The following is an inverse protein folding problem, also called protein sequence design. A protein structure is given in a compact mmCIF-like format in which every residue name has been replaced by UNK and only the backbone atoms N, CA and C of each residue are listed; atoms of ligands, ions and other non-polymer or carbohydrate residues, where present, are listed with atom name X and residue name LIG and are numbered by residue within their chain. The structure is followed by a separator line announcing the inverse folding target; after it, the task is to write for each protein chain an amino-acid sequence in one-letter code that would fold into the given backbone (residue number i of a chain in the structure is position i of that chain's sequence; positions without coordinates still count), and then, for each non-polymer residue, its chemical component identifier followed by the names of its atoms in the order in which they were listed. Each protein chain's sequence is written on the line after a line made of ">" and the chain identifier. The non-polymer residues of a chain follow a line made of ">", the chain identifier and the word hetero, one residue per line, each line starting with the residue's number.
data_IF_322490943861
#
_entry.id   IF_322490943861
#
_cell.length_a   1.000
_cell.length_b   1.000
_cell.length_c   1.000
_cell.angle_alpha   90.00
_cell.angle_beta   90.00
_cell.angle_gamma   90.00
#
_symmetry.space_group_name_H-M   'P 1'
#
loop_
_entity.id
_entity.type
_entity.pdbx_description
1 polymer ?
#
# COMPACT_ATOMS: atom_id res chain seq x y z
N UNK A 1 -7.32 -1.80 -19.34
CA UNK A 1 -7.32 -0.49 -19.93
C UNK A 1 -6.29 0.41 -19.33
N UNK A 2 -6.14 1.02 -20.32
CA UNK A 2 -4.94 2.24 -20.42
C UNK A 2 -5.51 3.69 -20.05
N UNK A 3 -4.64 3.97 -18.81
CA UNK A 3 -5.18 5.37 -18.41
C UNK A 3 -4.02 6.42 -19.34
N UNK A 4 -4.08 7.62 -20.12
CA UNK A 4 -3.17 8.76 -20.42
C UNK A 4 -2.77 9.46 -19.74
N UNK A 5 -3.71 9.52 -18.43
CA UNK A 5 -3.92 10.63 -17.24
C UNK A 5 -4.35 10.55 -16.40
N UNK A 6 -3.01 9.78 -15.39
CA UNK A 6 -3.53 9.09 -14.00
C UNK A 6 -2.93 10.31 -12.95
N UNK A 7 -3.42 10.43 -11.60
CA UNK A 7 -2.86 11.53 -11.10
C UNK A 7 -2.95 11.22 -9.41
N UNK A 8 -2.37 10.79 -8.41
CA UNK A 8 -2.53 11.23 -7.30
C UNK A 8 -2.88 12.82 -6.59
N UNK A 9 -3.90 12.37 -5.66
CA UNK A 9 -4.80 13.25 -5.13
C UNK A 9 -4.17 14.27 -4.17
N UNK A 10 -2.38 13.74 -3.82
CA UNK A 10 -1.23 14.15 -3.08
C UNK A 10 -0.26 13.62 -3.12
N UNK A 11 0.82 14.79 -2.88
CA UNK A 11 2.53 13.95 -3.31
C UNK A 11 2.85 13.26 -2.35
N UNK A 12 2.17 13.08 -1.25
CA UNK A 12 2.42 13.11 -0.17
C UNK A 12 1.84 11.42 0.57
N UNK A 13 2.22 10.63 0.82
CA UNK A 13 1.34 9.00 1.45
C UNK A 13 0.31 9.50 2.10
N UNK A 14 0.18 10.14 3.01
CA UNK A 14 -0.79 9.68 4.39
C UNK A 14 -2.02 10.31 3.63
N UNK A 15 -2.00 11.59 3.62
CA UNK A 15 -2.83 12.27 2.88
C UNK A 15 -3.62 11.89 1.25
N UNK A 16 -2.90 11.20 0.46
CA UNK A 16 -3.06 10.84 -0.85
C UNK A 16 -3.78 8.89 -0.46
N UNK A 17 -3.42 8.38 0.59
CA UNK A 17 -3.65 7.06 1.15
C UNK A 17 -5.19 7.18 1.75
N UNK A 18 -5.66 9.07 2.66
CA UNK A 18 -6.63 9.22 3.10
C UNK A 18 -7.71 9.48 1.67
N UNK A 19 -7.52 10.46 0.98
CA UNK A 19 -8.10 10.25 0.14
C UNK A 19 -9.07 9.25 -0.85
N UNK A 20 -8.08 8.00 -1.23
CA UNK A 20 -8.52 7.10 -1.43
C UNK A 20 -9.51 6.07 -0.63
N UNK A 21 -9.25 6.17 0.89
CA UNK A 21 -9.91 5.64 1.36
C UNK A 21 -11.48 6.34 1.75
N UNK A 22 -11.85 7.61 1.53
CA UNK A 22 -12.61 7.83 2.09
C UNK A 22 -12.90 8.98 0.61
N UNK A 23 -12.49 8.72 -0.25
CA UNK A 23 -13.41 9.84 -1.64
C UNK A 23 -12.79 11.15 -1.64
N UNK A 24 -12.39 11.58 -0.95
CA UNK A 24 -12.21 12.83 -0.58
C UNK A 24 -10.71 13.74 -0.90
N UNK A 25 -10.72 14.53 -1.25
CA UNK A 25 -9.78 15.71 -1.73
C UNK A 25 -8.80 15.37 0.03
N UNK A 26 -7.67 15.60 0.31
CA UNK A 26 -6.95 15.66 1.28
C UNK A 26 -7.08 17.60 1.82
N UNK A 27 -7.23 18.28 0.86
CA UNK A 27 -7.55 19.58 1.00
C UNK A 27 -8.87 19.38 1.87
N UNK A 28 -9.85 19.03 1.56
CA UNK A 28 -11.26 19.01 2.40
C UNK A 28 -10.96 18.16 3.71
N UNK A 29 -10.25 17.32 3.52
CA UNK A 29 -9.85 16.63 4.88
C UNK A 29 -9.25 17.06 5.96
N UNK A 30 -8.54 18.43 5.45
CA UNK A 30 -7.87 19.07 6.08
C UNK A 30 -6.68 18.77 6.51
N UNK A 31 -5.76 17.40 5.77
CA UNK A 31 -5.01 16.22 5.91
C UNK A 31 -3.96 16.72 4.76
N UNK A 32 -3.01 17.44 4.23
CA UNK A 32 -2.42 17.69 3.35
C UNK A 32 -0.82 17.55 3.82
N UNK A 33 -0.81 16.90 5.25
CA UNK A 33 0.80 16.78 5.58
C UNK A 33 1.06 15.41 6.29
N UNK A 34 1.72 14.81 6.42
CA UNK A 34 2.19 13.72 7.16
C UNK A 34 1.63 13.58 8.63
N UNK A 35 2.29 15.09 9.19
CA UNK A 35 2.14 14.83 10.63
C UNK A 35 0.72 15.22 10.81
N UNK A 36 0.12 15.58 10.10
CA UNK A 36 -1.58 16.18 10.26
C UNK A 36 -2.63 14.76 10.60
N UNK A 37 -2.20 13.71 11.11
CA UNK A 37 -2.87 12.34 11.77
C UNK A 37 -3.74 12.48 13.05
N UNK A 38 -3.56 14.18 13.74
CA UNK A 38 -4.97 14.00 14.94
C UNK A 38 -5.66 15.00 13.96
N UNK A 39 -6.13 15.22 12.84
CA UNK A 39 -7.16 16.07 12.19
C UNK A 39 -8.09 15.51 11.26
N UNK A 40 -7.85 13.93 10.99
CA UNK A 40 -8.58 12.97 10.91
C UNK A 40 -10.14 13.20 11.11
N UNK A 41 -10.92 13.52 10.39
CA UNK A 41 -12.34 12.95 10.68
C UNK A 41 -13.05 11.95 10.27
N UNK A 42 -12.91 10.47 11.63
CA UNK A 42 -12.82 9.77 11.22
C UNK A 42 -14.73 8.93 11.48
N UNK A 43 -15.25 10.36 11.17
CA UNK A 43 -17.32 9.81 10.69
C UNK A 43 -17.01 9.86 9.65
N UNK A 44 -16.15 10.00 8.67
CA UNK A 44 -16.24 9.35 7.38
C UNK A 44 -16.13 7.76 7.18
N UNK A 45 -17.33 7.59 5.77
CA UNK A 45 -17.43 6.57 5.93
C UNK A 45 -16.22 5.99 5.05
N UNK A 46 -15.51 4.90 4.83
CA UNK A 46 -14.11 4.46 4.03
C UNK A 46 -14.89 3.46 3.18
N UNK A 47 -14.43 3.27 2.12
CA UNK A 47 -14.58 2.10 1.25
C UNK A 47 -15.99 0.68 1.51
N UNK A 48 -14.70 -0.02 2.84
CA UNK A 48 -15.56 -0.76 2.98
C UNK A 48 -17.29 -0.95 3.70
N UNK A 49 -16.80 0.20 4.00
CA UNK A 49 -18.84 0.62 4.92
C UNK A 49 -19.35 1.17 4.15
N UNK A 50 -19.05 1.50 2.92
CA UNK A 50 -19.86 1.98 2.25
C UNK A 50 -20.82 0.36 1.43
N UNK A 51 -19.78 -0.27 0.87
CA UNK A 51 -19.85 -1.76 0.07
C UNK A 51 -20.70 -2.84 0.93
N UNK A 52 -20.32 -2.80 2.39
CA UNK A 52 -21.04 -3.67 3.48
C UNK A 52 -22.76 -3.22 3.86
N UNK A 53 -22.60 -1.72 3.38
CA UNK A 53 -24.02 -1.22 3.87
C UNK A 53 -24.80 -1.51 2.82
N UNK A 54 -24.19 -1.75 1.32
CA UNK A 54 -25.06 -1.99 0.16
C UNK A 54 -25.58 -3.94 0.21
N UNK A 55 -24.08 -4.65 0.43
CA UNK A 55 -24.30 -5.92 0.92
C UNK A 55 -23.32 -6.78 1.69
N UNK A 56 -24.43 -6.86 2.88
CA UNK A 56 -23.60 -6.91 4.24
C UNK A 56 -22.73 -8.47 3.67
N UNK A 57 -22.50 -9.32 2.60
CA UNK A 57 -21.76 -10.46 2.59
C UNK A 57 -20.34 -9.55 2.06
N UNK A 58 -20.23 -8.27 1.95
CA UNK A 58 -18.71 -7.84 1.54
C UNK A 58 -17.90 -8.51 2.57
N UNK A 59 -16.25 -9.26 1.91
CA UNK A 59 -15.28 -9.05 2.56
C UNK A 59 -14.50 -8.20 2.34
N UNK A 60 -13.56 -7.32 3.39
CA UNK A 60 -12.74 -6.26 2.85
C UNK A 60 -11.88 -6.44 3.41
N UNK A 61 -10.39 -6.62 2.74
CA UNK A 61 -9.15 -6.65 3.04
C UNK A 61 -8.15 -5.34 2.89
N UNK A 62 -7.50 -4.67 3.91
CA UNK A 62 -6.43 -3.91 3.63
C UNK A 62 -4.75 -4.97 4.27
N UNK A 63 -3.93 -5.09 3.06
CA UNK A 63 -2.50 -5.59 2.88
C UNK A 63 -1.74 -4.54 2.61
N UNK A 64 -0.71 -4.30 3.79
CA UNK A 64 0.78 -3.08 3.40
C UNK A 64 0.62 -2.24 4.09
N UNK A 65 0.50 -1.23 3.58
CA UNK A 65 1.13 0.23 4.36
C UNK A 65 -0.40 1.09 4.23
N UNK A 66 -0.36 0.95 5.79
CA UNK A 66 -1.71 1.81 5.70
C UNK A 66 -1.51 3.17 6.38
N UNK A 67 -0.76 3.83 6.67
CA UNK A 67 -0.10 5.28 7.08
C UNK A 67 -1.03 6.40 7.55
N UNK A 68 -2.47 6.02 7.93
CA UNK A 68 -3.73 6.11 8.90
C UNK A 68 -3.69 5.91 10.03
N UNK A 69 -3.85 7.57 10.89
CA UNK A 69 -4.02 7.01 12.34
C UNK A 69 -5.27 6.51 13.09
N UNK A 70 -5.43 5.45 12.31
CA UNK A 70 -6.77 4.89 12.90
C UNK A 70 -6.39 3.50 12.86
N UNK A 71 -7.04 1.97 13.42
CA UNK A 71 -7.34 0.85 13.41
C UNK A 71 -8.34 0.98 12.02
N UNK A 72 -7.84 -0.28 10.64
CA UNK A 72 -8.02 -0.18 9.94
C UNK A 72 -9.70 -0.70 10.04
N UNK A 73 -9.80 -2.23 11.31
CA UNK A 73 -11.43 -2.48 12.04
C UNK A 73 -12.01 -1.61 11.88
N UNK A 74 -11.54 -0.39 12.59
CA UNK A 74 -12.80 0.60 12.26
C UNK A 74 -13.29 1.24 11.07
N UNK A 75 -13.05 0.88 10.08
CA UNK A 75 -13.51 1.37 8.91
C UNK A 75 -13.84 -0.16 8.00
N UNK A 76 -14.39 -1.14 8.87
CA UNK A 76 -14.90 -2.68 8.42
C UNK A 76 -13.78 -3.68 7.56
N UNK A 77 -12.71 -3.12 7.59
CA UNK A 77 -11.62 -4.03 7.48
C UNK A 77 -12.01 -5.35 8.31
N UNK A 78 -12.23 -6.43 7.50
CA UNK A 78 -12.00 -7.81 8.27
C UNK A 78 -10.64 -8.16 7.92
N UNK A 79 -9.85 -8.16 6.98
CA UNK A 79 -8.72 -8.74 7.40
C UNK A 79 -7.34 -7.64 6.73
N UNK A 80 -6.52 -7.41 7.88
CA UNK A 80 -5.99 -6.15 7.63
C UNK A 80 -4.71 -6.53 8.53
N UNK A 81 -3.61 -5.38 8.20
CA UNK A 81 -2.27 -5.28 8.88
C UNK A 81 -2.03 -4.40 10.07
N UNK A 82 -2.86 -4.19 10.36
CA UNK A 82 -2.90 -2.68 11.39
C UNK A 82 -2.37 -1.02 11.27
N UNK A 83 -2.29 -0.58 12.46
CA UNK A 83 -1.80 0.93 11.89
C UNK A 83 -0.76 0.79 11.41
N UNK A 84 0.19 -0.15 9.87
CA UNK A 84 1.86 -0.07 9.60
C UNK A 84 1.92 1.10 8.64
N UNK A 85 3.10 2.03 8.75
CA UNK A 85 3.30 2.92 8.11
C UNK A 85 5.14 2.17 7.06
N UNK A 86 5.82 3.31 7.51
CA UNK A 86 7.13 2.88 6.67
C UNK A 86 7.74 1.91 7.40
N UNK A 87 8.17 2.22 8.38
CA UNK A 87 8.79 1.19 9.33
C UNK A 87 8.80 -0.31 9.05
N UNK A 88 7.31 -1.37 8.87
CA UNK A 88 7.00 -2.51 8.74
C UNK A 88 7.38 -2.37 7.33
N UNK A 89 7.61 -2.10 6.23
CA UNK A 89 8.72 -2.25 5.03
C UNK A 89 10.19 -2.05 5.04
N UNK A 90 10.80 -2.11 6.54
CA UNK A 90 12.11 -1.77 6.45
C UNK A 90 12.33 -0.73 6.16
N UNK A 91 11.62 1.04 6.34
CA UNK A 91 12.33 2.03 6.11
C UNK A 91 12.63 2.34 7.56
N UNK A 92 14.16 2.90 7.73
CA UNK A 92 15.23 3.31 8.28
C UNK A 92 15.81 4.94 7.71
N UNK A 93 14.78 5.46 8.70
CA UNK A 93 15.46 7.09 8.91
C UNK A 93 17.34 7.54 9.09
N UNK A 94 17.63 6.56 8.30
CA UNK A 94 19.11 7.00 7.89
C UNK A 94 19.58 6.74 6.87
N UNK A 95 20.18 8.04 6.41
CA UNK A 95 20.62 8.52 4.69
C UNK A 95 21.20 7.42 4.36
N UNK A 96 22.34 7.13 5.19
CA UNK A 96 23.94 6.12 4.84
C UNK A 96 23.26 5.00 4.46
N UNK A 97 21.98 4.34 5.04
CA UNK A 97 21.29 3.03 4.69
C UNK A 97 20.52 3.26 3.42
N UNK A 98 20.14 4.51 2.70
CA UNK A 98 19.47 4.05 1.24
C UNK A 98 19.87 3.70 0.63
N UNK A 99 20.94 2.59 0.86
CA UNK A 99 21.23 1.99 -0.19
C UNK A 99 20.78 0.90 -0.80
N UNK A 100 20.80 0.31 -2.04
CA UNK A 100 19.62 -0.93 -2.25
C UNK A 100 20.55 -2.18 -1.79
N UNK A 101 19.73 -3.20 -0.99
CA UNK A 101 20.63 -4.33 -0.76
C UNK A 101 19.47 -5.88 -0.89
N UNK A 102 20.06 -7.18 -0.72
CA UNK A 102 19.45 -7.98 -1.61
C UNK A 102 18.55 -8.54 -0.08
N UNK A 103 17.10 -9.10 -0.32
CA UNK A 103 16.61 -10.12 0.83
C UNK A 103 15.82 -11.00 0.13
N UNK A 104 15.18 -12.06 0.64
CA UNK A 104 14.18 -12.67 0.06
C UNK A 104 12.90 -12.61 -0.01
N UNK A 105 12.56 -11.57 0.83
CA UNK A 105 10.80 -10.91 0.12
C UNK A 105 11.19 -8.94 0.49
N UNK A 106 11.47 -8.88 -0.41
CA UNK A 106 11.87 -7.34 -0.68
C UNK A 106 10.65 -6.76 -0.31
N UNK A 107 10.33 -5.63 0.43
CA UNK A 107 9.61 -4.50 0.98
C UNK A 107 7.99 -5.71 0.89
N UNK A 108 8.18 -6.72 1.45
CA UNK A 108 7.45 -7.96 1.97
C UNK A 108 6.36 -8.19 0.71
N UNK A 109 6.86 -7.53 -0.68
CA UNK A 109 6.24 -8.02 -1.75
C UNK A 109 5.59 -9.58 -2.06
N UNK A 110 6.47 -10.68 -1.38
CA UNK A 110 5.73 -11.31 -1.81
C UNK A 110 5.14 -12.08 -0.82
N UNK A 111 5.12 -12.24 0.76
CA UNK A 111 4.02 -12.81 1.94
C UNK A 111 2.85 -11.71 1.41
N UNK A 112 3.00 -10.41 0.95
CA UNK A 112 1.60 -9.69 0.50
C UNK A 112 0.85 -10.20 -1.04
N UNK A 113 1.73 -10.72 -1.43
CA UNK A 113 1.03 -10.99 -2.56
C UNK A 113 0.48 -12.63 -2.25
N UNK A 114 1.01 -13.00 -1.37
CA UNK A 114 0.54 -15.02 -1.09
C UNK A 114 -0.57 -14.52 -0.17
N UNK A 115 -0.73 -13.69 0.72
CA UNK A 115 -1.95 -13.53 1.71
C UNK A 115 -3.29 -12.56 0.77
N UNK A 116 -2.83 -11.77 -0.28
CA UNK A 116 -4.25 -11.21 -1.59
C UNK A 116 -4.33 -12.62 -2.06
N UNK A 117 -3.80 -13.40 -2.50
CA UNK A 117 -4.62 -14.82 -3.06
C UNK A 117 -5.26 -15.52 -1.95
N UNK A 118 -4.76 -16.17 -1.34
CA UNK A 118 -5.52 -16.18 0.41
C UNK A 118 -6.52 -15.98 0.45
N UNK A 119 -6.42 -14.74 0.55
CA UNK A 119 -8.09 -13.59 0.77
C UNK A 119 -8.93 -13.68 -0.03
N UNK A 120 -8.63 -13.82 -1.27
CA UNK A 120 -9.62 -14.19 -2.73
C UNK A 120 -9.69 -15.40 -3.11
N UNK A 121 -9.14 -16.30 -2.82
CA UNK A 121 -9.00 -17.96 -2.48
C UNK A 121 -10.75 -17.84 -2.07
N UNK A 122 -9.99 -17.60 -0.65
CA UNK A 122 -11.44 -17.77 1.00
C UNK A 122 -12.67 -16.93 0.33
N UNK A 123 -12.60 -16.03 -0.22
CA UNK A 123 -14.04 -15.38 -0.01
C UNK A 123 -14.37 -15.92 -1.70
N UNK A 124 -13.93 -16.17 -2.33
CA UNK A 124 -14.69 -17.22 -3.39
C UNK A 124 -15.21 -18.67 -3.30
N UNK A 125 -14.61 -18.99 -2.10
CA UNK A 125 -14.62 -20.51 -1.62
C UNK A 125 -15.92 -19.80 -0.96
N UNK A 126 -16.58 -18.92 -0.18
CA UNK A 126 -17.71 -18.40 0.60
C UNK A 126 -18.38 -17.93 -0.29
N UNK A 127 -17.99 -18.04 -1.47
CA UNK A 127 -19.07 -16.86 -2.22
C UNK A 127 -19.32 -15.78 -1.97
N UNK A 128 -18.71 -14.99 -1.45
CA UNK A 128 -18.50 -13.95 -0.83
C UNK A 128 -18.25 -12.70 -1.79
N UNK A 129 -18.70 -11.51 -2.00
CA UNK A 129 -18.15 -10.35 -3.29
C UNK A 129 -17.06 -9.70 -1.76
N UNK A 130 -15.83 -9.60 -2.38
CA UNK A 130 -15.23 -8.55 -1.77
C UNK A 130 -13.90 -7.57 -2.42
N UNK A 131 -13.59 -7.09 -1.41
CA UNK A 131 -12.53 -5.47 -1.51
C UNK A 131 -11.25 -5.60 -0.99
N UNK A 132 -10.10 -5.98 -2.01
CA UNK A 132 -8.92 -6.19 -1.75
C UNK A 132 -7.77 -4.66 -2.03
N UNK A 133 -7.40 -4.34 -1.26
CA UNK A 133 -6.64 -3.17 -1.43
C UNK A 133 -5.06 -3.56 -0.94
N UNK A 134 -3.92 -3.81 -1.68
CA UNK A 134 -2.99 -4.27 -1.41
C UNK A 134 -2.17 -2.67 -1.84
N UNK A 135 -1.35 -2.63 -0.49
CA UNK A 135 -0.71 -1.34 -0.69
C UNK A 135 0.99 -1.37 -0.36
N UNK A 136 1.37 -2.12 -1.34
CA UNK A 136 2.71 -2.09 -0.61
C UNK A 136 3.74 -0.79 -0.28
N UNK A 137 5.09 -1.60 -0.01
CA UNK A 137 5.85 -0.81 1.00
C UNK A 137 6.93 -0.14 -0.75
N UNK A 138 7.17 -1.09 -1.34
CA UNK A 138 8.47 -0.32 -2.69
C UNK A 138 7.10 0.44 -3.01
N UNK A 139 7.97 1.80 -3.94
CA UNK A 139 9.27 1.97 -3.80
C UNK A 139 9.68 2.79 -2.28
N UNK A 140 9.59 2.98 -1.78
CA UNK A 140 9.87 3.51 0.04
C UNK A 140 11.26 3.04 0.01
N UNK A 141 12.39 4.25 0.46
CA UNK A 141 13.42 4.10 1.19
C UNK A 141 13.22 3.35 2.31
N UNK A 142 14.15 2.55 2.35
CA UNK A 142 15.32 2.01 1.81
C UNK A 142 14.57 0.76 1.15
N UNK A 143 15.94 1.04 0.02
CA UNK A 143 15.71 0.27 -1.71
C UNK A 143 16.05 -1.55 -0.79
N UNK A 144 15.13 -2.22 -1.39
CA UNK A 144 15.67 -3.54 -1.45
C UNK A 144 14.49 -4.22 -2.52
N UNK A 145 15.78 -5.26 -2.82
CA UNK A 145 15.72 -6.18 -3.99
C UNK A 145 15.93 -7.72 -4.04
N UNK A 146 15.13 -8.67 -4.93
CA UNK A 146 16.13 -10.10 -4.39
C UNK A 146 16.69 -10.45 -5.40
N UNK A 147 17.85 -10.74 -5.40
CA UNK A 147 19.03 -10.67 -6.27
C UNK A 147 18.77 -11.28 -7.32
N UNK A 148 17.68 -12.55 -7.56
CA UNK A 148 17.81 -12.93 -9.22
C UNK A 148 16.69 -12.23 -9.68
N UNK A 149 15.98 -11.72 -9.23
CA UNK A 149 15.13 -10.28 -10.47
C UNK A 149 16.32 -9.49 -10.36
N UNK A 150 16.99 -8.80 -9.18
CA UNK A 150 17.91 -7.72 -9.84
C UNK A 150 19.21 -8.39 -11.00
N UNK A 151 19.86 -9.22 -11.13
CA UNK A 151 20.62 -9.97 -11.97
C UNK A 151 19.94 -10.25 -13.66
N UNK A 152 18.68 -10.46 -13.27
CA UNK A 152 18.12 -10.85 -14.62
C UNK A 152 17.48 -9.56 -15.34
N UNK A 153 16.91 -8.65 -14.72
CA UNK A 153 16.49 -6.97 -15.07
C UNK A 153 18.08 -6.34 -15.69
N UNK A 154 18.73 -6.48 -14.51
CA UNK A 154 20.58 -5.72 -14.70
C UNK A 154 21.00 -6.49 -16.25
N UNK A 155 20.73 -7.68 -16.88
CA UNK A 155 21.23 -8.36 -17.78
C UNK A 155 20.19 -8.03 -19.47
N UNK A 156 19.23 -7.16 -19.00
CA UNK A 156 18.41 -6.51 -19.78
C UNK A 156 18.74 -4.81 -19.90
N UNK A 157 19.16 -4.26 -18.85
CA UNK A 157 19.85 -3.16 -18.95
C UNK A 157 21.26 -3.11 -20.17
N UNK A 158 21.04 -1.60 -21.00
CA UNK A 158 21.97 -1.57 -21.55
C UNK A 158 23.79 -0.99 -20.76
N UNK A 159 24.62 -1.49 -21.03
CA UNK A 159 25.74 -1.02 -19.89
C UNK A 159 26.29 0.26 -19.87
N UNK A 160 25.45 0.89 -20.62
CA UNK A 160 25.20 3.19 -20.00
C UNK A 160 24.53 3.34 -19.18
N UNK A 161 23.41 2.34 -19.09
CA UNK A 161 22.50 2.33 -17.92
C UNK A 161 22.86 2.46 -16.54
N UNK A 162 22.45 3.26 -15.71
CA UNK A 162 22.97 3.51 -14.11
C UNK A 162 22.32 2.05 -13.42
N UNK A 163 23.16 1.37 -12.52
CA UNK A 163 22.49 0.31 -12.31
C UNK A 163 21.33 0.71 -11.01
N UNK A 164 21.22 1.61 -10.67
CA UNK A 164 20.43 1.87 -10.16
C UNK A 164 18.61 2.12 -10.76
N UNK A 165 18.71 1.62 -11.87
CA UNK A 165 17.74 1.86 -12.57
C UNK A 165 16.60 0.39 -12.84
N UNK A 166 17.98 -1.07 -12.39
CA UNK A 166 17.56 -2.01 -11.79
C UNK A 166 16.46 -2.43 -10.58
N UNK A 167 16.48 -0.85 -9.94
CA UNK A 167 15.61 -1.17 -9.15
C UNK A 167 14.16 -1.08 -9.29
N UNK A 168 13.70 -0.23 -9.87
CA UNK A 168 12.88 0.42 -10.30
C UNK A 168 11.41 -0.75 -11.42
#
# INVERSE_FOLDING_TARGET
>A
MRFSNAYASSPVCAPSRYSIQFGKSPARLLHTRVLGGNKVNHDQKAIPQVLKAIDSRYRAAHLGKWHIKADPARYAYDVHDGQTGNKEGGFVNDRSQWHGYAEDDPKRMFSLTERAVEFMTESVTREAPFFLQISHYALHSNLAYRQTSFEEVSSQIPGSLHQNLAYA
#
